data_IF_081326653240
#
_entry.id   IF_081326653240
#
_cell.length_a   1.000
_cell.length_b   1.000
_cell.length_c   1.000
_cell.angle_alpha   90.00
_cell.angle_beta   90.00
_cell.angle_gamma   90.00
#
_symmetry.space_group_name_H-M   'P 1'
#
loop_
_entity.id
_entity.type
_entity.pdbx_description
1 polymer ?
#
# COMPACT_ATOMS: atom_id res chain seq x y z
N UNK A 1 -10.63 -19.08 -31.09
CA UNK A 1 -9.47 -18.81 -31.29
C UNK A 1 -9.38 -17.33 -30.50
N UNK A 2 -8.12 -17.15 -30.39
CA UNK A 2 -8.25 -15.58 -29.86
C UNK A 2 -8.06 -14.51 -30.65
N UNK A 3 -8.73 -13.69 -30.86
CA UNK A 3 -8.63 -12.47 -32.42
C UNK A 3 -8.28 -10.96 -31.64
N UNK A 4 -7.93 -11.16 -30.52
CA UNK A 4 -7.46 -10.21 -30.14
C UNK A 4 -6.13 -10.44 -28.94
N UNK A 5 -5.18 -9.10 -28.98
CA UNK A 5 -4.52 -9.61 -27.51
C UNK A 5 -4.92 -9.65 -26.25
N UNK A 6 -4.79 -11.05 -25.77
CA UNK A 6 -5.45 -11.60 -24.87
C UNK A 6 -4.03 -12.24 -23.92
N UNK A 7 -4.35 -11.97 -22.17
CA UNK A 7 -3.37 -12.33 -21.47
C UNK A 7 -4.13 -13.81 -20.58
N UNK A 8 -3.31 -14.58 -20.73
CA UNK A 8 -3.29 -15.65 -19.61
C UNK A 8 -3.04 -15.94 -18.94
N UNK A 9 -3.34 -15.28 -17.71
CA UNK A 9 -2.47 -15.49 -16.29
C UNK A 9 -2.29 -17.12 -15.54
N UNK A 10 -1.52 -17.66 -15.41
CA UNK A 10 -0.92 -18.29 -14.53
C UNK A 10 -0.89 -18.33 -12.83
N UNK A 11 -1.30 -18.38 -11.84
CA UNK A 11 -1.36 -18.18 -10.54
C UNK A 11 -0.91 -18.82 -9.74
N UNK A 12 0.08 -18.98 -8.90
CA UNK A 12 0.76 -20.01 -7.65
C UNK A 12 1.42 -21.31 -8.83
N UNK A 13 2.13 -21.05 -9.92
CA UNK A 13 2.33 -22.45 -10.85
C UNK A 13 3.55 -23.36 -10.16
N UNK A 14 4.08 -22.41 -9.16
CA UNK A 14 5.55 -23.15 -8.33
C UNK A 14 4.57 -23.91 -7.56
N UNK A 15 3.82 -23.85 -6.54
CA UNK A 15 2.29 -24.69 -5.90
C UNK A 15 2.18 -26.03 -7.00
N UNK A 16 2.08 -25.76 -8.29
CA UNK A 16 1.65 -27.13 -8.68
C UNK A 16 2.37 -28.26 -8.83
N UNK A 17 2.07 -29.58 -8.78
CA UNK A 17 2.80 -30.44 -8.54
C UNK A 17 3.86 -30.60 -9.96
N UNK A 18 5.16 -31.41 -9.51
CA UNK A 18 5.72 -31.28 -11.19
C UNK A 18 5.20 -31.82 -12.31
N UNK A 19 4.30 -33.10 -12.43
CA UNK A 19 3.55 -33.20 -13.28
C UNK A 19 2.60 -32.18 -14.41
N UNK A 20 2.00 -31.18 -13.33
CA UNK A 20 1.26 -30.09 -13.20
C UNK A 20 2.29 -29.24 -14.23
N UNK A 21 3.05 -28.45 -13.98
CA UNK A 21 4.45 -28.12 -14.27
C UNK A 21 5.06 -28.58 -15.53
N UNK A 22 5.00 -29.60 -15.70
CA UNK A 22 5.34 -30.42 -16.82
C UNK A 22 4.50 -30.09 -18.01
N UNK A 23 3.02 -30.34 -17.82
CA UNK A 23 1.98 -30.26 -18.93
C UNK A 23 1.85 -28.68 -18.92
N UNK A 24 2.45 -27.97 -18.33
CA UNK A 24 2.05 -26.20 -19.01
C UNK A 24 3.31 -26.00 -20.09
N UNK A 25 4.50 -26.76 -19.79
CA UNK A 25 5.22 -26.99 -21.16
C UNK A 25 5.40 -26.80 -22.45
N UNK A 26 4.12 -27.46 -22.91
CA UNK A 26 4.12 -27.75 -24.09
C UNK A 26 3.19 -26.72 -24.37
N UNK A 27 2.11 -25.99 -23.42
CA UNK A 27 1.43 -24.96 -23.97
C UNK A 27 2.31 -23.91 -24.00
N UNK A 28 3.54 -23.23 -23.15
CA UNK A 28 3.91 -22.28 -22.99
C UNK A 28 4.73 -21.94 -24.52
N UNK A 29 5.43 -23.15 -24.61
CA UNK A 29 6.16 -23.35 -25.57
C UNK A 29 5.80 -23.64 -26.90
N UNK A 30 5.16 -24.86 -26.80
CA UNK A 30 4.31 -25.13 -28.55
C UNK A 30 3.59 -24.36 -28.74
N UNK A 31 2.73 -24.14 -27.77
CA UNK A 31 1.57 -23.10 -27.86
C UNK A 31 0.72 -23.86 -28.45
N UNK A 32 0.53 -25.67 -28.02
CA UNK A 32 -0.22 -26.20 -28.50
C UNK A 32 -0.83 -27.35 -27.01
N UNK A 33 -2.08 -27.33 -27.19
CA UNK A 33 -3.13 -28.35 -26.27
C UNK A 33 -4.26 -29.52 -27.26
N UNK A 34 -3.60 -30.85 -26.89
CA UNK A 34 -4.85 -31.62 -27.50
C UNK A 34 -4.50 -31.41 -29.20
N UNK A 35 -3.62 -31.42 -29.77
CA UNK A 35 -3.54 -30.61 -31.21
C UNK A 35 -3.75 -29.39 -31.66
N UNK A 36 -4.90 -28.55 -30.66
CA UNK A 36 -5.06 -27.08 -31.23
C UNK A 36 -3.50 -26.25 -30.83
N UNK A 37 -3.79 -25.40 -31.72
CA UNK A 37 -2.38 -24.36 -31.78
C UNK A 37 -3.40 -22.95 -30.91
N UNK A 38 -2.79 -22.37 -30.14
CA UNK A 38 -2.97 -21.45 -29.21
C UNK A 38 -2.55 -20.25 -30.24
N UNK A 39 -3.47 -18.82 -30.32
CA UNK A 39 -3.35 -17.94 -31.09
C UNK A 39 -2.42 -17.25 -31.00
N UNK A 40 -1.63 -16.32 -31.64
CA UNK A 40 -0.36 -15.65 -31.72
C UNK A 40 -0.67 -14.29 -30.94
N UNK A 41 -1.90 -13.75 -30.59
CA UNK A 41 -2.14 -12.76 -29.37
C UNK A 41 -2.59 -13.33 -28.10
N UNK A 42 -2.44 -14.41 -27.83
CA UNK A 42 -2.02 -15.04 -26.70
C UNK A 42 -0.67 -14.72 -26.08
N UNK A 43 -1.08 -14.15 -25.10
CA UNK A 43 0.44 -13.50 -24.06
C UNK A 43 0.31 -14.48 -22.78
N UNK A 44 1.07 -15.21 -22.09
CA UNK A 44 1.17 -16.22 -21.12
C UNK A 44 1.88 -15.54 -20.02
N UNK A 45 1.50 -15.08 -18.75
CA UNK A 45 1.85 -14.61 -18.00
C UNK A 45 1.82 -15.79 -16.48
N UNK A 46 2.90 -15.93 -15.78
CA UNK A 46 2.63 -16.29 -14.73
C UNK A 46 3.27 -15.98 -12.99
N UNK A 47 2.71 -16.06 -11.74
CA UNK A 47 3.16 -15.81 -10.87
C UNK A 47 3.44 -16.80 -9.83
N UNK A 48 4.29 -16.96 -9.36
CA UNK A 48 4.58 -17.67 -7.75
C UNK A 48 5.56 -16.79 -6.82
N UNK A 49 5.39 -17.40 -5.88
CA UNK A 49 6.18 -17.31 -4.43
C UNK A 49 7.31 -17.56 -4.46
N UNK A 50 8.70 -16.84 -4.27
CA UNK A 50 9.87 -17.54 -3.73
C UNK A 50 9.67 -19.01 -2.73
N UNK A 51 10.59 -19.65 -3.28
CA UNK A 51 11.26 -21.03 -2.12
C UNK A 51 11.56 -20.41 -0.70
N UNK A 52 12.17 -19.22 -0.14
CA UNK A 52 12.30 -18.48 0.74
C UNK A 52 10.69 -18.02 1.41
N UNK A 53 9.68 -17.79 0.55
CA UNK A 53 9.19 -17.10 1.14
C UNK A 53 7.51 -18.14 1.79
N UNK A 54 7.99 -19.71 2.46
CA UNK A 54 7.17 -20.30 2.61
C UNK A 54 5.72 -20.73 2.52
N UNK A 55 5.73 -20.48 1.25
CA UNK A 55 4.27 -20.56 0.08
C UNK A 55 3.53 -22.00 0.37
N UNK A 56 4.20 -23.16 0.64
CA UNK A 56 4.33 -24.71 -0.15
C UNK A 56 4.56 -24.97 -1.38
N UNK A 57 5.66 -23.93 -1.52
CA UNK A 57 6.28 -23.90 -3.10
C UNK A 57 7.89 -24.57 -3.31
N UNK A 58 7.63 -25.83 -3.89
CA UNK A 58 8.83 -26.44 -4.36
C UNK A 58 9.27 -25.89 -5.44
N UNK A 59 9.19 -24.49 -5.90
CA UNK A 59 10.10 -23.94 -6.73
C UNK A 59 9.27 -24.38 -8.81
N UNK A 60 9.62 -23.19 -9.22
CA UNK A 60 9.39 -23.78 -10.80
C UNK A 60 10.73 -24.46 -11.52
N UNK A 61 9.92 -25.44 -12.18
CA UNK A 61 10.70 -26.47 -13.10
C UNK A 61 11.97 -25.61 -13.83
N UNK A 62 13.13 -26.21 -14.14
CA UNK A 62 14.15 -25.39 -14.98
C UNK A 62 13.78 -24.98 -16.41
N UNK A 63 13.26 -26.29 -16.89
CA UNK A 63 12.69 -26.22 -17.97
C UNK A 63 11.49 -25.53 -18.11
N UNK A 64 10.93 -25.23 -16.92
CA UNK A 64 9.34 -23.94 -17.69
C UNK A 64 9.80 -22.66 -17.45
N UNK A 65 10.78 -22.23 -16.34
CA UNK A 65 11.44 -21.31 -16.30
C UNK A 65 12.06 -20.55 -17.38
N UNK A 66 12.75 -21.47 -18.79
CA UNK A 66 13.45 -20.94 -19.76
C UNK A 66 12.61 -20.82 -20.78
N UNK A 67 11.25 -21.32 -21.07
CA UNK A 67 10.13 -20.75 -21.63
C UNK A 67 9.45 -19.68 -21.69
N UNK A 68 10.07 -18.97 -20.15
CA UNK A 68 9.18 -17.25 -19.94
C UNK A 68 10.22 -17.16 -20.87
N UNK A 69 10.13 -15.33 -21.56
CA UNK A 69 10.89 -14.24 -21.65
C UNK A 69 11.61 -13.55 -21.38
N UNK A 70 10.96 -13.08 -19.71
CA UNK A 70 11.83 -12.62 -18.82
C UNK A 70 11.19 -13.22 -17.32
N UNK A 71 12.07 -13.20 -16.20
CA UNK A 71 11.44 -13.10 -14.94
C UNK A 71 11.48 -11.94 -14.43
N UNK A 72 10.73 -11.49 -13.64
CA UNK A 72 10.57 -10.04 -12.93
C UNK A 72 10.31 -10.42 -11.51
N UNK A 73 10.99 -9.75 -10.40
CA UNK A 73 10.93 -9.63 -9.45
C UNK A 73 10.03 -8.69 -8.74
N UNK A 74 8.61 -8.73 -7.61
CA UNK A 74 8.17 -8.00 -7.57
C UNK A 74 8.24 -7.41 -5.92
N UNK A 75 8.84 -6.25 -5.42
CA UNK A 75 8.85 -5.85 -3.94
C UNK A 75 7.81 -5.23 -3.71
N UNK A 76 7.32 -5.35 -2.30
CA UNK A 76 6.23 -4.41 -1.60
C UNK A 76 7.33 -2.88 -1.26
N UNK A 77 6.26 -2.23 -1.84
CA UNK A 77 7.00 -0.97 -2.02
C UNK A 77 5.58 -0.25 -1.01
N UNK A 78 6.51 0.58 0.42
CA UNK A 78 5.29 1.73 0.93
C UNK A 78 4.89 2.68 0.30
N UNK A 79 5.38 3.44 -0.86
CA UNK A 79 4.89 4.15 -1.53
C UNK A 79 3.44 3.63 -2.19
N UNK A 80 3.68 3.02 -3.04
CA UNK A 80 2.52 2.34 -3.73
C UNK A 80 1.38 1.85 -3.34
N UNK A 81 1.98 0.95 -2.07
CA UNK A 81 0.93 0.93 -0.96
C UNK A 81 0.22 1.87 -0.19
N UNK A 82 0.81 2.94 -0.53
CA UNK A 82 -0.29 4.19 0.63
C UNK A 82 -0.96 4.72 -0.96
N UNK A 83 -0.73 4.72 -1.74
CA UNK A 83 -1.52 5.34 -2.94
C UNK A 83 -2.90 4.45 -3.44
N UNK A 84 -2.29 3.01 -3.77
CA UNK A 84 -3.84 2.15 -3.53
C UNK A 84 -4.64 2.42 -2.50
N UNK A 85 -4.27 1.93 -1.33
CA UNK A 85 -4.92 2.88 -0.01
C UNK A 85 -5.43 3.85 0.40
N UNK A 86 -5.20 4.57 -0.73
CA UNK A 86 -5.90 5.78 -0.55
C UNK A 86 -7.05 5.98 -1.62
N UNK A 87 -6.77 5.47 -2.52
CA UNK A 87 -7.92 4.85 -3.78
C UNK A 87 -9.46 3.50 -2.81
N UNK A 88 -8.82 2.94 -1.97
CA UNK A 88 -9.22 1.70 -2.08
C UNK A 88 -9.62 1.64 -0.76
N UNK A 89 -9.95 2.88 -0.16
CA UNK A 89 -10.66 3.03 1.17
C UNK A 89 -10.06 2.91 2.53
N UNK A 90 -8.67 2.68 2.46
CA UNK A 90 -8.07 2.18 3.67
C UNK A 90 -8.11 3.38 4.56
N UNK A 91 -8.28 2.45 6.15
CA UNK A 91 -8.58 3.52 7.36
C UNK A 91 -7.56 4.49 7.33
N UNK A 92 -7.92 5.58 7.53
CA UNK A 92 -6.71 6.52 7.61
C UNK A 92 -5.57 6.42 8.66
N UNK A 93 -6.19 6.17 10.06
CA UNK A 93 -4.87 5.82 11.23
C UNK A 93 -4.11 4.92 10.72
N UNK A 94 -4.28 3.59 9.50
CA UNK A 94 -3.93 2.06 9.30
C UNK A 94 -2.68 2.85 8.44
N UNK A 95 -3.14 4.15 7.25
CA UNK A 95 -2.52 4.69 5.98
C UNK A 95 -1.47 5.61 7.21
N UNK A 96 -1.81 6.24 8.10
CA UNK A 96 -0.93 6.88 9.05
C UNK A 96 0.35 6.27 9.49
N UNK A 97 -0.04 5.04 10.20
CA UNK A 97 0.46 4.23 10.50
C UNK A 97 1.89 3.59 9.78
N UNK A 98 1.19 3.52 8.24
CA UNK A 98 2.11 2.42 7.60
C UNK A 98 3.38 3.96 6.93
N UNK A 99 2.48 5.25 6.87
CA UNK A 99 4.14 6.16 6.60
C UNK A 99 4.87 6.23 7.78
N UNK A 100 4.33 6.26 8.92
CA UNK A 100 5.47 6.30 10.20
C UNK A 100 6.09 5.06 10.57
N UNK A 101 5.82 3.68 9.95
CA UNK A 101 6.27 2.52 9.86
C UNK A 101 6.27 1.76 8.85
N UNK A 102 6.67 2.45 7.90
CA UNK A 102 6.45 1.87 6.59
C UNK A 102 7.19 -0.17 6.52
N UNK A 103 8.12 0.21 7.00
CA UNK A 103 8.63 -1.39 6.97
C UNK A 103 7.61 -2.61 7.64
N UNK A 104 6.38 -2.15 8.53
CA UNK A 104 5.55 -3.04 9.07
C UNK A 104 4.68 -3.88 7.63
N UNK A 105 4.86 -2.90 6.28
CA UNK A 105 4.45 -4.00 5.56
C UNK A 105 5.35 -5.15 5.21
N UNK A 106 6.24 -5.66 5.36
CA UNK A 106 7.40 -6.50 5.10
C UNK A 106 8.30 -6.83 6.28
N UNK A 107 7.71 -6.76 7.78
CA UNK A 107 8.30 -7.46 8.99
C UNK A 107 8.14 -8.15 9.30
N UNK A 108 6.93 -9.28 8.62
CA UNK A 108 6.12 -10.77 8.85
C UNK A 108 7.31 -11.59 8.52
N UNK A 109 7.41 -12.77 9.03
CA UNK A 109 7.86 -13.69 8.72
C UNK A 109 7.00 -15.12 8.60
N UNK A 110 7.23 -16.05 7.80
CA UNK A 110 5.82 -16.91 7.55
C UNK A 110 6.43 -17.86 8.67
N UNK A 111 5.21 -18.67 9.67
CA UNK A 111 5.66 -19.80 10.84
C UNK A 111 4.29 -20.33 9.97
N UNK A 112 4.57 -21.64 10.75
CA UNK A 112 3.74 -22.25 10.69
C UNK A 112 2.82 -23.07 11.49
N UNK A 113 2.94 -21.65 12.62
CA UNK A 113 1.50 -21.83 13.23
C UNK A 113 0.43 -21.01 12.72
N UNK A 114 -0.52 -21.07 13.44
CA UNK A 114 -2.07 -20.52 13.32
C UNK A 114 -1.59 -18.69 13.90
N UNK A 115 -0.88 -18.38 13.85
CA UNK A 115 -0.57 -16.29 13.60
C UNK A 115 -0.36 -16.25 12.39
N UNK A 116 -1.01 -14.74 11.80
CA UNK A 116 -0.90 -13.93 11.30
C UNK A 116 0.42 -12.89 11.31
N UNK A 117 0.76 -12.12 10.52
CA UNK A 117 2.42 -11.36 10.57
C UNK A 117 1.51 -10.09 9.57
N UNK A 118 2.14 -9.20 9.88
CA UNK A 118 2.18 -8.21 9.32
C UNK A 118 2.75 -8.24 7.53
N UNK A 119 1.98 -7.95 6.72
CA UNK A 119 1.96 -7.79 4.90
C UNK A 119 1.39 -7.16 4.33
N UNK A 120 1.11 -6.77 3.17
CA UNK A 120 0.15 -5.76 2.35
C UNK A 120 -1.51 -6.05 2.44
N UNK A 121 -1.83 -7.29 2.71
CA UNK A 121 -2.79 -7.94 2.71
C UNK A 121 -3.53 -8.16 4.25
N UNK A 122 -2.45 -7.88 5.23
CA UNK A 122 -3.03 -8.39 6.65
C UNK A 122 -3.24 -6.66 6.93
N UNK A 123 -2.09 -5.49 6.56
CA UNK A 123 -2.52 -4.88 7.05
C UNK A 123 -3.64 -3.88 6.53
N UNK A 124 -4.17 -4.36 5.30
CA UNK A 124 -5.61 -4.09 5.20
C UNK A 124 -6.85 -4.54 5.63
N UNK A 125 -6.52 -6.18 5.77
CA UNK A 125 -7.24 -6.87 6.64
C UNK A 125 -7.43 -6.17 8.03
N UNK A 126 -6.68 -5.68 8.84
CA UNK A 126 -6.69 -4.89 10.19
C UNK A 126 -7.63 -3.28 9.67
N UNK A 127 -7.60 -2.68 8.70
CA UNK A 127 -8.42 -1.73 8.45
C UNK A 127 -9.96 -1.84 8.35
N UNK A 128 -9.76 -3.13 7.70
CA UNK A 128 -11.48 -4.21 7.48
C UNK A 128 -11.95 -4.21 9.21
N UNK A 129 -11.00 -4.57 9.90
CA UNK A 129 -11.70 -5.07 11.36
C UNK A 129 -11.67 -3.55 11.93
N UNK A 130 -10.90 -2.41 12.05
CA UNK A 130 -11.57 -1.06 13.00
C UNK A 130 -12.03 -0.21 11.81
N UNK A 131 -13.05 -0.55 10.83
CA UNK A 131 -13.82 -0.20 10.11
C UNK A 131 -15.22 -0.56 10.39
N UNK A 132 -14.73 -2.11 11.40
CA UNK A 132 -16.17 -2.41 11.99
C UNK A 132 -16.20 -2.64 13.70
N UNK A 133 -15.26 -1.61 13.86
CA UNK A 133 -15.48 -1.17 15.78
C UNK A 133 -14.78 -2.21 16.24
N UNK A 134 -13.76 -2.94 15.63
CA UNK A 134 -13.08 -4.28 15.89
C UNK A 134 -11.37 -3.96 16.15
N UNK A 135 -11.00 -2.73 17.15
CA UNK A 135 -9.57 -2.33 17.46
C UNK A 135 -9.24 -2.44 18.63
N UNK A 136 -9.47 -3.88 19.35
CA UNK A 136 -8.90 -4.32 20.57
C UNK A 136 -7.37 -4.83 20.09
N UNK A 137 -6.55 -5.28 20.88
CA UNK A 137 -5.33 -5.86 20.77
C UNK A 137 -5.40 -7.31 20.49
N UNK A 138 -6.43 -7.75 20.81
CA UNK A 138 -6.48 -9.53 20.61
C UNK A 138 -7.11 -9.97 18.70
N UNK A 139 -8.02 -8.56 18.33
CA UNK A 139 -8.62 -8.66 16.73
C UNK A 139 -7.38 -8.22 16.54
N UNK A 140 -6.75 -7.21 16.61
CA UNK A 140 -5.74 -6.73 15.67
C UNK A 140 -4.36 -7.40 15.59
N UNK A 141 -4.46 -8.41 16.63
CA UNK A 141 -2.90 -9.49 17.01
C UNK A 141 -3.45 -10.82 15.74
N UNK A 142 -4.54 -11.09 15.99
CA UNK A 142 -5.85 -12.00 15.07
C UNK A 142 -4.83 -11.89 13.47
N UNK A 143 -4.96 -10.00 13.10
CA UNK A 143 -5.22 -10.15 11.87
C UNK A 143 -3.39 -9.78 11.54
N UNK A 144 -2.86 -9.26 12.18
CA UNK A 144 -1.46 -8.64 12.33
C UNK A 144 -0.10 -9.49 13.29
N UNK A 145 -0.81 -10.56 14.03
CA UNK A 145 0.34 -11.05 14.74
C UNK A 145 0.71 -10.14 16.30
N UNK A 146 1.15 -10.10 17.15
CA UNK A 146 1.02 -9.79 17.96
C UNK A 146 2.34 -8.03 17.99
N UNK A 147 3.38 -7.95 17.32
CA UNK A 147 4.19 -7.14 16.66
C UNK A 147 3.78 -6.16 16.18
N UNK A 148 2.85 -7.00 14.99
CA UNK A 148 2.06 -5.49 14.37
C UNK A 148 1.00 -5.17 15.01
N UNK A 149 0.04 -6.22 15.89
CA UNK A 149 -0.95 -4.99 16.63
C UNK A 149 -0.29 -4.54 17.99
N UNK A 150 0.46 -4.51 18.54
CA UNK A 150 1.20 -4.03 19.62
C UNK A 150 1.29 -2.18 18.53
N UNK A 151 2.53 -2.40 17.69
CA UNK A 151 3.08 -1.30 16.72
C UNK A 151 1.97 -0.13 16.40
N UNK A 152 0.63 -0.60 15.60
CA UNK A 152 -0.61 -0.26 15.49
C UNK A 152 -1.59 0.08 16.23
N UNK A 153 -2.12 -0.91 17.57
CA UNK A 153 -2.52 0.33 18.65
C UNK A 153 -1.99 1.13 19.11
N UNK A 154 -0.75 1.25 19.04
CA UNK A 154 0.58 2.39 19.90
C UNK A 154 0.02 3.23 18.95
N UNK A 155 0.27 3.59 17.50
CA UNK A 155 0.23 4.46 16.45
C UNK A 155 -1.38 5.11 16.76
N UNK A 156 -2.52 4.23 16.93
CA UNK A 156 -3.82 4.65 16.75
C UNK A 156 -4.38 5.32 18.02
N UNK A 157 -3.35 4.70 19.68
CA UNK A 157 -3.81 5.67 20.38
C UNK A 157 -3.50 7.14 20.43
N UNK A 158 -2.34 7.51 19.43
CA UNK A 158 -2.41 8.90 19.16
C UNK A 158 -2.88 9.19 18.40
N UNK A 159 -3.62 8.51 17.28
CA UNK A 159 -4.60 9.13 16.48
C UNK A 159 -5.98 9.16 16.93
N UNK A 160 -6.06 8.62 18.29
CA UNK A 160 -7.30 9.43 18.87
C UNK A 160 -7.12 10.23 19.87
N UNK A 161 -6.15 10.33 20.34
CA UNK A 161 -6.07 11.26 21.29
C UNK A 161 -5.77 12.59 20.93
N UNK A 162 -5.35 12.94 19.11
CA UNK A 162 -5.11 13.69 18.39
C UNK A 162 -5.86 15.32 18.97
N UNK A 163 -5.20 16.45 19.12
CA UNK A 163 -6.00 17.56 19.37
C UNK A 163 -7.35 17.90 18.27
N UNK A 164 -8.32 18.70 18.54
CA UNK A 164 -9.13 19.11 18.27
C UNK A 164 -9.00 19.71 16.03
N UNK A 165 -9.57 18.54 15.05
CA UNK A 165 -8.68 19.34 13.81
C UNK A 165 -9.78 20.61 13.72
N UNK A 166 -11.06 20.94 14.25
CA UNK A 166 -11.63 22.25 13.49
C UNK A 166 -10.38 22.96 14.62
N UNK A 167 -10.01 23.26 15.90
CA UNK A 167 -9.44 23.52 15.84
C UNK A 167 -7.84 24.48 15.15
N UNK A 168 -7.52 23.53 14.20
CA UNK A 168 -6.43 23.34 13.49
C UNK A 168 -7.25 24.29 12.09
N UNK A 169 -8.35 23.83 11.54
CA UNK A 169 -8.86 24.09 10.37
C UNK A 169 -9.08 25.93 10.59
N UNK A 170 -9.49 26.15 11.62
CA UNK A 170 -10.20 27.57 12.07
C UNK A 170 -8.86 28.58 12.22
N UNK A 171 -7.85 27.88 13.01
CA UNK A 171 -6.71 28.56 13.27
C UNK A 171 -5.23 28.31 12.79
N UNK A 172 -5.23 27.97 11.59
CA UNK A 172 -3.88 27.22 10.90
C UNK A 172 -2.71 27.90 11.03
N UNK A 173 -2.76 29.59 11.26
CA UNK A 173 -1.64 30.03 11.55
C UNK A 173 -0.66 29.75 12.63
N UNK A 174 -1.76 29.74 13.85
CA UNK A 174 -1.78 29.45 15.21
C UNK A 174 -1.13 28.52 15.58
N UNK A 175 -2.05 27.50 14.95
CA UNK A 175 -2.35 25.65 15.76
C UNK A 175 -1.17 25.24 16.38
N UNK A 176 -0.73 24.83 17.11
CA UNK A 176 0.02 23.88 17.51
C UNK A 176 0.59 22.65 16.70
N UNK A 177 1.96 22.66 15.94
CA UNK A 177 2.40 21.63 15.31
C UNK A 177 3.12 20.18 16.31
N UNK A 178 2.35 19.17 16.22
CA UNK A 178 3.46 18.29 16.94
C UNK A 178 4.31 17.64 16.69
N UNK A 179 5.59 17.47 17.71
CA UNK A 179 6.53 17.39 17.41
C UNK A 179 7.39 16.21 17.50
N UNK A 180 6.08 15.20 18.30
CA UNK A 180 6.62 13.80 17.95
C UNK A 180 6.13 13.73 16.44
N UNK A 181 7.32 12.51 16.09
CA UNK A 181 6.75 11.74 14.48
C UNK A 181 5.28 11.16 14.58
N UNK A 182 5.07 10.57 15.30
CA UNK A 182 3.54 9.67 15.43
C UNK A 182 2.38 10.80 16.02
N UNK A 183 2.84 11.45 16.12
CA UNK A 183 1.42 12.43 15.96
C UNK A 183 1.42 13.48 14.88
N UNK A 184 2.73 13.85 14.59
CA UNK A 184 2.59 14.69 13.17
C UNK A 184 1.73 13.81 11.37
N UNK A 185 2.87 12.57 11.80
CA UNK A 185 1.88 11.29 10.71
C UNK A 185 0.44 11.50 10.92
N UNK A 186 0.16 11.14 12.38
CA UNK A 186 -1.65 10.88 12.59
C UNK A 186 -2.38 11.93 12.78
N UNK A 187 -1.74 13.35 12.63
CA UNK A 187 -2.27 15.10 12.09
C UNK A 187 -2.48 14.89 11.03
N UNK A 188 -0.99 14.58 10.14
CA UNK A 188 -1.40 14.35 9.02
C UNK A 188 -2.47 13.77 7.82
N UNK A 189 -2.94 12.65 8.06
CA UNK A 189 -3.95 11.99 8.28
C UNK A 189 -5.06 12.13 8.53
N UNK A 190 -5.33 12.69 9.36
CA UNK A 190 -6.37 12.91 9.93
C UNK A 190 -7.08 14.82 9.16
N UNK A 191 -5.65 15.10 8.93
CA UNK A 191 -6.32 16.22 7.80
C UNK A 191 -6.73 16.00 6.80
N UNK A 192 -5.92 14.54 5.62
CA UNK A 192 -6.03 14.28 4.81
C UNK A 192 -7.46 13.78 4.40
N UNK A 193 -8.13 13.15 5.69
CA UNK A 193 -9.49 12.65 5.69
C UNK A 193 -10.45 13.59 5.90
N UNK A 194 -10.16 14.86 6.56
CA UNK A 194 -11.18 15.64 6.37
C UNK A 194 -10.53 16.99 5.46
N UNK A 195 -10.15 16.39 4.21
CA UNK A 195 -9.42 17.36 3.51
C UNK A 195 -10.86 17.78 2.10
N UNK A 196 -11.24 18.71 1.36
CA UNK A 196 -11.92 19.41 0.43
C UNK A 196 -11.65 20.82 0.19
N UNK A 197 -12.31 20.76 -0.71
CA UNK A 197 -12.28 22.26 -1.85
C UNK A 197 -12.10 23.68 -0.63
N UNK A 198 -13.18 23.68 0.15
CA UNK A 198 -13.50 24.45 1.37
C UNK A 198 -12.04 24.80 2.33
N UNK A 199 -11.66 23.24 2.49
CA UNK A 199 -10.64 23.80 4.13
C UNK A 199 -9.31 23.62 3.40
N UNK A 200 -9.25 23.26 1.83
CA UNK A 200 -8.22 22.64 1.65
C UNK A 200 -6.67 24.37 1.67
N UNK A 201 -7.43 25.14 1.83
CA UNK A 201 -6.06 26.33 2.04
C UNK A 201 -5.69 26.42 3.10
N UNK A 202 -6.52 26.09 4.26
CA UNK A 202 -6.61 26.06 5.63
C UNK A 202 -5.20 25.55 5.89
N UNK A 203 -5.67 24.17 5.44
CA UNK A 203 -4.39 22.98 5.21
C UNK A 203 -3.33 23.01 5.21
N UNK A 204 -3.12 24.07 3.81
CA UNK A 204 -1.94 24.38 2.84
C UNK A 204 -1.43 25.67 3.86
N UNK A 205 -1.97 26.39 4.69
CA UNK A 205 -1.37 27.43 5.33
C UNK A 205 -0.87 26.56 6.99
N UNK A 206 -1.41 25.75 7.15
CA UNK A 206 -0.85 25.18 8.57
C UNK A 206 0.73 24.17 8.48
N UNK A 207 0.55 23.53 6.97
CA UNK A 207 1.54 22.67 6.78
C UNK A 207 2.72 23.39 6.33
N UNK A 208 2.50 24.55 5.88
CA UNK A 208 3.34 25.66 5.36
C UNK A 208 4.45 25.99 6.52
N UNK A 209 4.21 25.54 7.58
CA UNK A 209 4.90 25.74 9.17
C UNK A 209 5.93 24.88 9.03
N UNK A 210 5.56 23.68 8.12
CA UNK A 210 6.34 22.39 9.22
C UNK A 210 7.53 22.65 7.96
N UNK A 211 8.85 23.00 8.66
CA UNK A 211 10.26 23.19 7.92
C UNK A 211 10.86 21.98 8.70
N UNK A 212 12.36 21.78 7.97
CA UNK A 212 13.09 20.92 8.35
C UNK A 212 12.47 19.35 8.48
N UNK A 213 12.84 18.50 9.68
CA UNK A 213 12.46 17.44 9.15
C UNK A 213 10.79 17.10 9.18
N UNK A 214 10.16 18.03 9.54
CA UNK A 214 8.60 17.99 9.01
C UNK A 214 8.35 17.98 7.32
N UNK A 215 9.06 18.97 7.03
CA UNK A 215 8.60 19.12 5.73
C UNK A 215 7.87 17.69 4.60
N UNK A 216 9.29 16.39 4.97
CA UNK A 216 8.90 15.77 3.73
C UNK A 216 7.44 14.53 4.36
N UNK A 217 6.94 15.21 5.46
CA UNK A 217 5.35 14.92 5.96
C UNK A 217 3.90 15.75 5.37
N UNK A 218 5.00 17.04 5.61
CA UNK A 218 3.96 17.97 5.06
C UNK A 218 3.90 17.71 3.27
N UNK A 219 5.11 17.03 2.61
CA UNK A 219 5.36 17.12 1.59
C UNK A 219 3.89 15.70 0.79
N UNK A 220 4.40 14.75 1.84
CA UNK A 220 3.34 13.53 1.72
C UNK A 220 1.76 13.06 1.72
N UNK A 221 1.38 14.49 2.69
CA UNK A 221 0.02 14.85 3.22
C UNK A 221 -0.47 15.41 1.67
N UNK A 222 0.41 16.49 1.11
CA UNK A 222 0.07 16.84 0.17
C UNK A 222 -0.54 15.79 -0.99
N UNK A 223 0.48 15.22 -1.28
CA UNK A 223 0.10 14.08 -2.29
C UNK A 223 -1.04 13.43 -2.01
N UNK A 224 -0.83 12.93 -0.62
CA UNK A 224 -2.39 12.32 -0.08
C UNK A 224 -3.44 12.68 -0.68
N UNK A 225 -3.56 13.75 -0.29
CA UNK A 225 -4.52 15.03 -0.41
C UNK A 225 -5.15 14.81 -1.97
N UNK A 226 -3.67 14.97 -2.73
CA UNK A 226 -4.31 15.13 -4.30
C UNK A 226 -4.71 13.69 -4.99
N UNK A 227 -4.36 12.69 -4.37
CA UNK A 227 -5.14 11.25 -4.76
C UNK A 227 -6.29 11.28 -4.26
N UNK A 228 -6.96 11.36 -2.82
CA UNK A 228 -7.83 11.13 -2.45
C UNK A 228 -8.75 12.41 -2.32
N UNK A 229 -8.32 13.42 -2.73
CA UNK A 229 -9.33 14.57 -2.68
C UNK A 229 -8.98 15.68 -3.66
N UNK A 230 -8.99 14.78 -5.56
CA UNK A 230 -8.25 16.15 -6.59
C UNK A 230 -8.77 17.31 -6.84
N UNK A 231 -9.64 17.29 -6.45
CA UNK A 231 -10.44 18.64 -6.37
C UNK A 231 -9.35 20.04 -5.47
N UNK A 232 -8.99 19.13 -4.52
CA UNK A 232 -8.12 20.02 -3.83
C UNK A 232 -7.06 20.70 -4.75
N UNK A 233 -6.38 20.00 -5.13
CA UNK A 233 -5.08 20.55 -6.46
C UNK A 233 -5.69 22.04 -6.96
N UNK A 234 -6.79 22.19 -7.29
CA UNK A 234 -7.45 23.21 -7.91
C UNK A 234 -6.99 24.51 -7.07
N UNK A 235 -6.91 24.81 -5.71
CA UNK A 235 -6.80 25.95 -5.11
C UNK A 235 -6.00 26.57 -4.84
N UNK A 236 -5.77 27.92 -4.41
CA UNK A 236 -4.43 28.74 -4.49
C UNK A 236 -3.34 28.39 -3.53
N UNK A 237 -3.66 27.45 -2.40
CA UNK A 237 -3.10 27.37 -1.28
C UNK A 237 -1.84 25.91 -2.13
N UNK A 238 -2.93 25.12 -3.08
CA UNK A 238 -2.33 24.10 -3.41
C UNK A 238 -1.20 24.72 -4.88
N UNK A 239 -1.66 25.47 -5.71
CA UNK A 239 -0.79 26.36 -6.37
C UNK A 239 0.58 26.88 -5.44
N UNK A 240 0.35 27.68 -4.80
CA UNK A 240 1.27 28.54 -3.48
C UNK A 240 2.26 27.38 -3.11
N UNK A 241 1.69 26.07 -2.35
CA UNK A 241 2.59 25.26 -1.98
C UNK A 241 3.77 24.46 -3.64
N UNK A 242 3.03 24.26 -4.53
CA UNK A 242 3.56 23.64 -5.85
C UNK A 242 5.03 24.29 -6.18
N UNK A 243 4.70 25.79 -6.35
CA UNK A 243 5.11 27.05 -6.53
C UNK A 243 6.30 26.86 -5.63
N UNK A 244 6.17 27.12 -4.04
CA UNK A 244 7.45 27.65 -3.32
C UNK A 244 8.55 25.62 -3.22
N UNK A 245 7.99 24.77 -3.33
CA UNK A 245 8.51 23.93 -2.81
C UNK A 245 8.61 22.73 -4.39
N UNK A 246 9.22 23.65 -5.85
CA UNK A 246 9.08 23.16 -6.90
C UNK A 246 10.21 21.95 -7.18
N UNK A 247 11.05 22.30 -6.05
CA UNK A 247 12.49 21.64 -6.40
C UNK A 247 11.98 19.89 -5.87
N UNK A 248 11.02 19.57 -4.79
CA UNK A 248 10.56 18.69 -4.56
C UNK A 248 9.85 17.51 -5.30
N UNK A 249 9.14 18.26 -6.34
CA UNK A 249 8.17 17.94 -7.56
C UNK A 249 9.08 17.51 -9.07
N UNK A 250 10.06 18.29 -8.94
CA UNK A 250 10.90 18.38 -10.04
C UNK A 250 11.61 17.06 -10.12
N UNK A 251 11.21 15.58 -10.96
CA UNK A 251 11.87 14.61 -11.32
C UNK A 251 12.24 14.61 -12.37
#
# INVERSE_FOLDING_TARGET
EAKSPTIVFLDDLGQGAAAVQKAYMQLILARRINGHMVSDQVVFVAATNRREDKAGVTGILEPVKSRFKSILHLEVNAKDWIEWALENDVHMGVVGWIHYQPNMLTAGKPTNDIVNHPCPRTVTNASDLLKADMGSHAELSGALGEVGAASLRGFLNVYENLPDLDTILDNPDSAIIPDEPSALYATAMALVERANKSNANNIFRYIGRWQGTFADVAAYLVEDMRVKHPETSSTSGYIQWITDHADMYSN
#
